data_IF_155154821657
#
_entry.id   IF_155154821657
#
_cell.length_a   1.000
_cell.length_b   1.000
_cell.length_c   1.000
_cell.angle_alpha   90.00
_cell.angle_beta   90.00
_cell.angle_gamma   90.00
#
_symmetry.space_group_name_H-M   'P 1'
#
loop_
_entity.id
_entity.type
_entity.pdbx_description
1 polymer ?
#
# COMPACT_ATOMS: atom_id res chain seq x y z
N UNK A 1 7.17 -7.04 -15.45
CA UNK A 1 6.88 -5.98 -15.54
C UNK A 1 5.56 -6.27 -15.03
N UNK A 2 4.27 -5.71 -14.36
CA UNK A 2 3.03 -5.48 -13.80
C UNK A 2 2.47 -4.75 -14.88
N UNK A 3 1.42 -4.77 -15.87
CA UNK A 3 0.84 -4.24 -16.49
C UNK A 3 -0.49 -3.56 -15.79
N UNK A 4 -0.58 -3.36 -14.40
CA UNK A 4 -1.78 -2.71 -13.34
C UNK A 4 -1.29 -2.71 -12.48
N UNK A 5 -1.30 -1.42 -11.71
CA UNK A 5 -0.82 -1.37 -10.29
C UNK A 5 -2.12 -0.61 -9.68
N UNK A 6 -2.53 -1.38 -8.69
CA UNK A 6 -3.65 -0.75 -7.42
C UNK A 6 -3.23 -0.52 -6.88
N UNK A 7 -3.33 0.56 -6.23
CA UNK A 7 -3.53 1.15 -4.69
C UNK A 7 -4.51 1.36 -3.61
N UNK A 8 -4.49 0.87 -2.75
CA UNK A 8 -5.41 0.59 -1.61
C UNK A 8 -5.49 1.35 -0.07
N UNK A 9 -5.49 2.47 0.40
CA UNK A 9 -5.42 2.72 1.90
C UNK A 9 -6.09 1.96 2.50
N UNK A 10 -5.59 1.12 3.60
CA UNK A 10 -6.75 0.14 4.74
C UNK A 10 -6.81 1.09 5.91
N UNK A 11 -8.20 1.19 6.36
CA UNK A 11 -8.37 1.96 7.30
C UNK A 11 -8.52 0.93 8.12
N UNK A 12 -8.31 1.72 9.95
CA UNK A 12 -7.97 0.10 10.90
C UNK A 12 -9.24 -0.33 10.80
N UNK A 13 -10.72 0.30 10.71
CA UNK A 13 -11.73 -0.60 10.17
C UNK A 13 -12.56 -0.39 8.85
N UNK A 14 -11.79 -1.38 8.41
CA UNK A 14 -11.89 -0.89 6.73
C UNK A 14 -13.30 -1.70 6.19
N UNK A 15 -13.94 -1.11 5.03
CA UNK A 15 -15.07 -1.87 4.85
C UNK A 15 -14.84 -2.50 3.46
N UNK A 16 -15.07 -3.79 3.77
CA UNK A 16 -13.93 -4.67 2.74
C UNK A 16 -14.79 -5.15 1.71
N UNK A 17 -16.12 -4.65 1.75
CA UNK A 17 -16.89 -4.89 0.65
C UNK A 17 -16.45 -3.82 -0.34
N UNK A 18 -16.21 -2.38 0.15
CA UNK A 18 -16.25 -1.21 -1.09
C UNK A 18 -14.59 -1.56 -1.44
N UNK A 19 -13.88 -1.93 -0.14
CA UNK A 19 -12.56 -2.62 -1.02
C UNK A 19 -12.34 -3.24 -2.42
N UNK A 20 -13.20 -4.23 -2.26
CA UNK A 20 -13.80 -5.39 -3.38
C UNK A 20 -13.84 -4.73 -4.23
N UNK A 21 -15.13 -3.64 -4.28
CA UNK A 21 -15.89 -3.17 -5.53
C UNK A 21 -14.14 -2.04 -6.50
N UNK A 22 -13.83 -1.54 -5.62
CA UNK A 22 -12.65 -0.82 -5.57
C UNK A 22 -11.86 -1.89 -6.78
N UNK A 23 -11.56 -2.70 -6.28
CA UNK A 23 -10.65 -4.05 -6.95
C UNK A 23 -11.27 -4.29 -8.31
N UNK A 24 -12.76 -4.58 -7.87
CA UNK A 24 -13.66 -4.65 -9.33
C UNK A 24 -13.47 -3.67 -10.32
N UNK A 25 -13.80 -2.45 -10.15
CA UNK A 25 -13.52 -1.68 -10.86
C UNK A 25 -12.04 -1.14 -11.53
N UNK A 26 -11.28 -1.40 -10.85
CA UNK A 26 -9.77 -1.48 -11.76
C UNK A 26 -9.16 -2.69 -12.37
N UNK A 27 -9.70 -3.59 -11.62
CA UNK A 27 -8.81 -5.20 -12.47
C UNK A 27 -10.37 -5.62 -13.48
N UNK A 28 -11.43 -5.67 -13.18
CA UNK A 28 -12.72 -6.15 -14.09
C UNK A 28 -13.18 -5.26 -14.45
N UNK A 29 -14.22 -4.31 -14.21
CA UNK A 29 -14.47 -3.09 -14.83
C UNK A 29 -15.29 -2.37 -14.22
N UNK A 30 -14.75 -0.95 -14.86
CA UNK A 30 -15.39 0.17 -13.69
C UNK A 30 -16.89 0.61 -14.25
N UNK A 31 -17.34 0.63 -14.86
CA UNK A 31 -18.62 0.68 -15.61
C UNK A 31 -20.14 -0.35 -15.45
N UNK A 32 -19.77 -1.35 -14.76
CA UNK A 32 -20.33 -2.69 -14.04
C UNK A 32 -20.11 -3.64 -12.79
N UNK A 33 -19.94 -2.64 -11.44
CA UNK A 33 -19.64 -2.82 -10.37
C UNK A 33 -20.78 -3.61 -9.77
N UNK A 34 -20.82 -4.95 -9.55
CA UNK A 34 -21.64 -5.62 -8.11
C UNK A 34 -22.03 -5.41 -7.16
N UNK A 35 -23.27 -5.38 -6.73
CA UNK A 35 -23.57 -5.44 -5.85
C UNK A 35 -23.04 -6.15 -4.87
N UNK A 36 -21.60 -7.15 -3.84
CA UNK A 36 -21.46 -7.82 -3.11
C UNK A 36 -22.32 -8.40 -2.14
N UNK A 37 -23.09 -9.30 -2.01
CA UNK A 37 -24.30 -9.90 -0.93
C UNK A 37 -23.20 -10.27 0.40
N UNK A 38 -21.65 -10.54 0.01
CA UNK A 38 -21.27 -10.93 1.58
C UNK A 38 -19.65 -11.04 1.13
N UNK A 39 -18.64 -11.02 1.86
CA UNK A 39 -16.82 -11.03 1.24
C UNK A 39 -16.79 -11.82 0.44
N UNK A 40 -17.24 -13.36 1.20
CA UNK A 40 -17.12 -14.74 0.31
C UNK A 40 -18.03 -14.10 -1.22
N UNK A 41 -18.74 -13.63 -1.57
CA UNK A 41 -19.52 -13.85 -2.90
C UNK A 41 -18.50 -12.67 -3.59
N UNK A 42 -18.10 -11.67 -2.53
CA UNK A 42 -17.02 -10.75 -3.77
C UNK A 42 -15.93 -11.16 -3.99
N UNK A 43 -15.57 -12.13 -3.28
CA UNK A 43 -13.98 -13.04 -3.50
C UNK A 43 -14.23 -14.18 -4.23
N UNK A 44 -15.52 -14.73 -4.64
CA UNK A 44 -15.63 -15.68 -5.82
C UNK A 44 -15.90 -14.93 -6.63
N UNK A 45 -16.38 -14.04 -6.63
CA UNK A 45 -16.78 -13.26 -8.77
C UNK A 45 -15.64 -12.67 -8.86
N UNK A 46 -14.89 -12.04 -7.94
CA UNK A 46 -13.63 -11.51 -8.45
C UNK A 46 -13.01 -12.59 -8.86
N UNK A 47 -12.73 -13.87 -8.19
CA UNK A 47 -11.68 -14.75 -9.12
C UNK A 47 -11.78 -15.19 -10.07
N UNK A 48 -13.24 -15.37 -10.36
CA UNK A 48 -14.27 -15.87 -11.71
C UNK A 48 -14.03 -15.10 -12.75
N UNK A 49 -14.12 -13.45 -12.49
CA UNK A 49 -13.94 -12.73 -13.29
C UNK A 49 -12.38 -12.37 -13.91
N UNK A 50 -11.30 -12.53 -12.99
CA UNK A 50 -9.79 -12.34 -13.19
C UNK A 50 -9.29 -14.12 -13.39
N UNK A 51 -9.98 -15.01 -13.79
CA UNK A 51 -9.03 -16.27 -14.30
C UNK A 51 -9.85 -16.66 -15.90
N UNK A 52 -11.13 -16.16 -16.21
CA UNK A 52 -11.58 -15.98 -17.31
C UNK A 52 -10.86 -14.91 -18.06
N UNK A 53 -10.12 -14.12 -17.42
CA UNK A 53 -9.33 -12.87 -18.70
C UNK A 53 -7.95 -13.69 -19.13
N UNK A 54 -7.22 -13.58 -20.24
CA UNK A 54 -5.98 -12.89 -20.30
C UNK A 54 -5.35 -12.47 -19.30
N UNK A 55 -4.78 -13.29 -17.96
CA UNK A 55 -4.65 -12.22 -17.16
C UNK A 55 -3.13 -11.51 -17.32
N UNK A 56 -3.47 -9.96 -17.82
CA UNK A 56 -2.22 -9.31 -17.79
C UNK A 56 -1.75 -9.56 -16.02
N UNK A 57 -0.64 -9.55 -15.65
CA UNK A 57 -0.14 -9.42 -14.11
C UNK A 57 -0.32 -8.05 -13.81
N UNK A 58 -1.16 -8.24 -12.89
CA UNK A 58 -1.28 -7.18 -11.82
C UNK A 58 -0.78 -7.34 -10.66
N UNK A 59 -0.37 -6.01 -9.75
CA UNK A 59 0.23 -5.44 -8.06
C UNK A 59 -0.83 -5.14 -7.68
N UNK A 60 -1.37 -5.76 -6.52
CA UNK A 60 -2.58 -5.00 -5.46
C UNK A 60 -1.18 -3.89 -4.35
N UNK A 61 -1.22 -2.88 -4.46
CA UNK A 61 -0.38 -2.28 -2.86
C UNK A 61 -1.36 -2.05 -1.92
N UNK A 62 -1.49 -2.86 -0.88
CA UNK A 62 -2.59 -2.60 0.23
C UNK A 62 -1.54 -1.35 1.22
N UNK A 63 -2.38 -0.68 1.50
CA UNK A 63 -1.56 0.78 2.07
C UNK A 63 -1.94 1.09 3.61
N UNK A 64 -0.76 0.94 4.99
CA UNK A 64 -1.37 0.99 6.05
C UNK A 64 -2.28 -0.38 6.64
N UNK A 65 -1.98 -1.38 6.42
CA UNK A 65 -2.89 -2.55 7.04
C UNK A 65 -2.95 -2.79 8.53
N UNK A 66 -4.12 -2.74 9.09
CA UNK A 66 -3.89 -3.13 10.35
C UNK A 66 -4.00 -4.10 11.19
N UNK A 67 -4.63 -5.06 10.60
CA UNK A 67 -4.80 -6.50 11.61
C UNK A 67 -4.50 -7.62 10.83
N UNK A 68 -4.12 -8.88 11.32
CA UNK A 68 -4.00 -10.04 10.18
C UNK A 68 -5.26 -10.62 9.92
N UNK A 69 -6.11 -10.48 10.73
CA UNK A 69 -7.51 -10.64 10.23
C UNK A 69 -8.02 -9.97 8.61
N UNK A 70 -7.85 -8.83 8.69
CA UNK A 70 -8.18 -8.23 7.45
C UNK A 70 -7.30 -8.29 6.67
N UNK A 71 -6.00 -8.53 7.41
CA UNK A 71 -5.14 -9.08 5.78
C UNK A 71 -5.58 -10.76 5.18
N UNK A 72 -5.76 -11.51 5.98
CA UNK A 72 -6.52 -12.92 5.56
C UNK A 72 -7.28 -12.83 4.48
N UNK A 73 -8.39 -11.30 5.09
CA UNK A 73 -9.36 -11.04 4.01
C UNK A 73 -8.96 -10.39 2.29
N UNK A 74 -8.02 -9.95 2.35
CA UNK A 74 -7.79 -9.44 1.52
C UNK A 74 -5.85 -10.02 1.05
N UNK A 75 -6.14 -10.61 1.37
CA UNK A 75 -4.63 -11.35 0.43
C UNK A 75 -5.06 -12.25 -0.42
N UNK A 76 -5.33 -11.88 -1.42
CA UNK A 76 -5.33 -12.45 -3.21
C UNK A 76 -5.40 -13.62 -3.83
N UNK A 77 -4.23 -14.41 -2.94
CA UNK A 77 -3.38 -15.86 -3.08
C UNK A 77 -5.02 -16.71 -4.03
N UNK A 78 -5.83 -16.56 -4.20
CA UNK A 78 -6.87 -17.30 -5.28
C UNK A 78 -6.97 -17.03 -5.94
N UNK A 79 -6.70 -15.33 -5.92
CA UNK A 79 -6.86 -14.36 -7.67
C UNK A 79 -5.93 -14.65 -8.35
N UNK A 80 -4.75 -15.20 -7.87
CA UNK A 80 -3.19 -15.38 -9.10
C UNK A 80 -3.05 -13.89 -8.94
N UNK A 81 -3.14 -12.58 -7.76
CA UNK A 81 -2.67 -11.52 -8.45
C UNK A 81 -1.29 -11.43 -7.23
N UNK A 82 -0.25 -10.78 -7.52
CA UNK A 82 1.01 -10.24 -6.47
C UNK A 82 -0.08 -9.07 -5.47
N UNK A 83 0.40 -9.51 -4.22
CA UNK A 83 0.08 -8.28 -3.30
C UNK A 83 1.33 -8.03 -2.68
N UNK A 84 1.61 -6.63 -2.35
CA UNK A 84 2.30 -6.29 -1.40
C UNK A 84 1.56 -5.26 -0.42
N UNK A 85 2.04 -5.42 0.92
CA UNK A 85 1.49 -4.92 2.09
C UNK A 85 2.16 -3.76 2.55
N UNK A 86 1.97 -2.96 3.08
CA UNK A 86 2.54 -2.05 4.14
C UNK A 86 1.89 -1.97 5.40
N UNK A 87 2.27 -2.11 6.59
CA UNK A 87 1.52 -2.14 7.93
C UNK A 87 3.23 -1.34 8.96
N UNK A 88 2.54 -1.17 10.19
CA UNK A 88 2.93 -1.10 11.22
C UNK A 88 3.70 -2.30 11.60
N UNK A 89 2.63 -3.31 11.84
CA UNK A 89 2.89 -4.66 12.07
C UNK A 89 3.66 -5.72 11.37
N UNK A 90 4.20 -6.88 12.09
CA UNK A 90 4.58 -8.05 11.46
C UNK A 90 3.63 -8.99 11.35
N UNK A 91 3.14 -9.08 9.97
CA UNK A 91 2.46 -10.04 10.04
C UNK A 91 2.82 -11.43 9.89
N UNK A 92 2.42 -12.90 10.30
CA UNK A 92 3.04 -13.79 9.92
C UNK A 92 2.24 -14.48 8.65
N UNK A 93 0.90 -14.52 8.25
CA UNK A 93 0.60 -15.11 7.28
C UNK A 93 1.08 -14.28 5.99
N UNK A 94 2.21 -13.55 6.17
CA UNK A 94 2.93 -13.18 4.56
C UNK A 94 4.33 -14.30 4.30
N UNK A 95 4.45 -14.63 2.95
CA UNK A 95 5.50 -15.16 2.52
C UNK A 95 7.22 -14.58 2.42
N UNK A 96 7.24 -12.72 2.33
CA UNK A 96 8.34 -12.49 2.38
C UNK A 96 7.88 -10.89 3.11
N UNK A 97 8.85 -10.67 4.36
CA UNK A 97 8.68 -9.42 5.27
C UNK A 97 9.96 -8.67 4.66
N UNK A 98 9.41 -7.38 4.52
CA UNK A 98 10.45 -6.71 4.37
C UNK A 98 10.71 -5.44 5.58
N UNK A 99 11.80 -5.54 6.52
CA UNK A 99 11.45 -4.66 7.63
C UNK A 99 12.69 -3.55 7.30
N UNK A 100 11.38 -1.90 7.41
CA UNK A 100 12.39 -0.51 6.73
C UNK A 100 13.50 -0.51 7.60
N UNK A 101 14.74 0.30 7.20
CA UNK A 101 15.45 0.54 8.19
C UNK A 101 15.66 2.55 8.33
N UNK A 102 15.67 2.92 9.45
CA UNK A 102 15.74 4.31 9.28
C UNK A 102 16.72 4.85 8.53
N UNK A 103 16.62 6.18 8.29
CA UNK A 103 17.64 6.55 7.47
C UNK A 103 18.66 6.99 8.55
N UNK A 104 19.48 6.75 7.65
CA UNK A 104 20.99 7.07 8.40
C UNK A 104 21.06 8.60 9.18
N UNK A 105 21.88 9.27 9.55
CA UNK A 105 21.91 10.43 10.37
C UNK A 105 22.10 11.69 9.27
N UNK A 106 22.59 11.19 8.29
CA UNK A 106 23.22 12.07 6.75
C UNK A 106 21.89 12.26 5.94
N UNK A 107 21.26 11.15 5.61
CA UNK A 107 20.36 11.28 4.84
C UNK A 107 18.85 12.24 5.41
N UNK A 108 18.86 11.32 6.89
CA UNK A 108 17.47 12.13 7.62
C UNK A 108 17.92 13.89 7.63
N UNK A 109 18.70 14.05 7.96
CA UNK A 109 19.34 15.60 8.08
C UNK A 109 19.26 15.88 6.66
N UNK A 110 19.87 15.48 6.01
CA UNK A 110 18.98 16.03 4.60
C UNK A 110 17.62 16.43 3.74
N UNK A 111 17.72 15.12 4.37
CA UNK A 111 16.10 15.50 3.73
C UNK A 111 14.88 15.92 4.31
N UNK A 112 15.43 16.09 6.20
CA UNK A 112 14.90 17.89 7.25
C UNK A 112 15.58 18.74 6.16
N UNK A 113 16.41 19.09 6.30
CA UNK A 113 16.93 20.61 5.05
C UNK A 113 16.27 20.70 4.06
N UNK A 114 15.58 19.63 3.05
CA UNK A 114 15.20 19.98 1.96
C UNK A 114 13.69 19.99 2.13
N UNK A 115 13.00 19.36 3.42
CA UNK A 115 11.80 19.59 3.81
C UNK A 115 11.45 20.78 4.51
N UNK A 116 12.34 21.43 5.09
CA UNK A 116 12.14 22.56 6.46
C UNK A 116 12.18 23.60 5.43
N UNK A 117 13.28 24.13 4.62
CA UNK A 117 14.07 24.80 3.66
C UNK A 117 13.59 24.96 2.41
N UNK A 118 12.84 26.33 1.69
CA UNK A 118 12.50 26.26 0.45
C UNK A 118 13.97 26.53 -0.10
N UNK A 119 14.25 26.07 -1.58
CA UNK A 119 15.66 26.19 -2.38
C UNK A 119 16.24 27.99 -2.20
N UNK A 120 14.90 28.68 -2.41
CA UNK A 120 15.73 30.29 -2.40
C UNK A 120 15.80 30.71 -1.54
N UNK A 121 16.10 30.31 -0.14
CA UNK A 121 16.31 30.76 1.27
C UNK A 121 17.82 29.90 1.40
N UNK A 122 18.80 30.02 0.58
CA UNK A 122 19.57 29.69 0.71
C UNK A 122 20.96 28.86 1.98
N UNK A 123 20.73 27.61 1.39
CA UNK A 123 21.40 26.70 2.56
C UNK A 123 22.71 27.50 2.92
N UNK A 124 23.54 28.20 2.26
CA UNK A 124 24.47 29.04 2.53
C UNK A 124 24.45 29.69 3.94
N UNK A 125 23.28 29.65 4.87
CA UNK A 125 22.97 30.21 6.05
C UNK A 125 22.96 29.06 7.18
N UNK A 126 22.23 28.12 7.09
CA UNK A 126 21.92 27.43 8.21
C UNK A 126 22.91 26.75 8.81
N UNK A 127 23.65 27.78 9.82
CA UNK A 127 24.46 27.06 11.13
C UNK A 127 24.67 26.28 11.38
N UNK A 128 26.03 25.32 11.01
CA UNK A 128 25.96 24.21 11.93
C UNK A 128 25.71 23.74 13.26
N UNK A 129 25.84 25.13 13.80
CA UNK A 129 25.30 25.20 15.21
C UNK A 129 23.84 25.08 15.81
N UNK A 130 22.84 25.27 14.94
CA UNK A 130 21.46 24.93 14.78
C UNK A 130 21.19 23.83 14.48
N UNK A 131 21.83 22.89 13.86
CA UNK A 131 21.58 21.41 13.32
C UNK A 131 21.95 20.64 14.41
N UNK A 132 23.34 20.78 15.17
CA UNK A 132 23.78 20.34 16.13
C UNK A 132 22.63 20.38 17.57
N UNK A 133 21.74 21.32 17.62
CA UNK A 133 21.28 21.66 18.67
C UNK A 133 19.77 20.79 18.40
N UNK A 134 19.53 20.79 17.30
CA UNK A 134 18.55 19.67 16.73
C UNK A 134 18.56 18.29 17.30
N UNK A 135 19.46 17.38 17.37
CA UNK A 135 19.93 16.16 17.41
C UNK A 135 20.44 15.64 18.79
N UNK A 136 19.81 16.83 20.15
CA UNK A 136 19.52 16.18 21.53
C UNK A 136 17.85 15.97 21.48
#
# INVERSE_FOLDING_TARGET
AFAEIVFITVSETPNLLEIYQRLWAKLVNASCIPNFITENDAIDQLTDSLSNRKQKPALVLLDDVWSESVLQRLVFRKMGLKTLVTSRINFKGLDVVYPLQMLGQEDARDLFCQSAFVPDQALDKLDHELLEQMEQ
#
